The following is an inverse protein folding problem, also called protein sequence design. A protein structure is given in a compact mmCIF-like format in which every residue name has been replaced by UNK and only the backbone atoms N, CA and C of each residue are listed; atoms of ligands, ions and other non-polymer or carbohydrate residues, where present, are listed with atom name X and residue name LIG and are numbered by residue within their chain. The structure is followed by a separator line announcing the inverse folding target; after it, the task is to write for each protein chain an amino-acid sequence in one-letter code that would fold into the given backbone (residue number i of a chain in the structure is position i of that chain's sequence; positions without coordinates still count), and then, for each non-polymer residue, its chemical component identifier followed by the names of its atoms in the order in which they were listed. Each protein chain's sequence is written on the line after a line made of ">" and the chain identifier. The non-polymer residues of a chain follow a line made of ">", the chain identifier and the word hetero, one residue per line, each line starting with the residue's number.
data_IF_957033513154
#
_entry.id   IF_957033513154
#
_cell.length_a   1.000
_cell.length_b   1.000
_cell.length_c   1.000
_cell.angle_alpha   90.00
_cell.angle_beta   90.00
_cell.angle_gamma   90.00
#
_symmetry.space_group_name_H-M   'P 1'
#
loop_
_entity.id
_entity.type
_entity.pdbx_description
1 polymer ?
#
# COMPACT_ATOMS: atom_id res chain seq x y z
N UNK A 1 17.45 -11.04 16.29
CA UNK A 1 17.49 -10.72 14.87
C UNK A 1 16.50 -9.79 15.30
N UNK A 2 15.11 -9.49 15.54
CA UNK A 2 14.54 -8.31 15.43
C UNK A 2 14.30 -7.89 16.69
N UNK A 3 15.10 -8.10 18.08
CA UNK A 3 15.44 -7.53 19.17
C UNK A 3 16.53 -6.81 18.57
N UNK A 4 17.43 -6.53 17.70
CA UNK A 4 18.55 -5.70 16.99
C UNK A 4 18.45 -5.24 16.63
N UNK A 5 17.10 -4.99 15.55
CA UNK A 5 16.66 -4.69 14.82
C UNK A 5 15.64 -3.59 15.65
N UNK A 6 15.19 -3.39 16.66
CA UNK A 6 14.32 -2.61 17.52
C UNK A 6 15.49 -2.02 18.10
N UNK A 7 16.51 -2.24 19.00
CA UNK A 7 17.34 -1.61 19.19
C UNK A 7 18.25 -0.95 18.13
N UNK A 8 18.37 -0.83 17.00
CA UNK A 8 19.10 0.08 16.41
C UNK A 8 18.55 0.85 15.44
N UNK A 9 17.11 0.64 15.84
CA UNK A 9 15.97 1.30 15.21
C UNK A 9 16.06 0.95 13.32
N UNK A 10 16.26 0.17 13.09
CA UNK A 10 16.27 -0.61 11.68
C UNK A 10 14.90 -0.78 11.49
N UNK A 11 14.80 0.11 10.04
CA UNK A 11 13.65 0.34 9.14
C UNK A 11 13.58 -0.46 8.66
N UNK A 12 12.20 -1.20 8.14
CA UNK A 12 11.57 -2.22 7.60
C UNK A 12 10.36 -1.95 6.42
N UNK A 13 10.41 -1.69 5.33
CA UNK A 13 9.50 -2.13 4.09
C UNK A 13 8.93 -2.88 3.75
N UNK A 14 7.78 -3.31 4.19
CA UNK A 14 7.47 -5.02 3.90
C UNK A 14 6.48 -5.01 2.84
N UNK A 15 6.56 -5.21 1.59
CA UNK A 15 5.97 -5.52 0.55
C UNK A 15 4.88 -6.97 0.32
N UNK A 16 4.32 -7.24 0.53
CA UNK A 16 2.96 -8.19 0.97
C UNK A 16 3.22 -8.92 -0.45
N UNK A 17 2.39 -8.28 -1.79
CA UNK A 17 2.37 -8.59 -2.85
C UNK A 17 3.50 -9.30 -3.62
N UNK A 18 4.56 -8.39 -3.37
CA UNK A 18 5.82 -8.90 -3.89
C UNK A 18 6.31 -10.22 -2.96
N UNK A 19 6.10 -10.36 -1.75
CA UNK A 19 6.85 -11.49 -0.84
C UNK A 19 5.66 -12.83 -0.87
N UNK A 20 4.44 -12.34 -1.65
CA UNK A 20 3.58 -13.58 -2.39
C UNK A 20 3.73 -14.24 -3.49
N UNK A 21 4.31 -13.24 -4.47
CA UNK A 21 4.31 -13.78 -6.22
C UNK A 21 5.59 -14.31 -5.99
N UNK A 22 6.91 -13.61 -4.86
CA UNK A 22 8.14 -14.51 -5.02
C UNK A 22 8.15 -15.93 -4.40
N UNK A 23 7.29 -16.03 -3.34
CA UNK A 23 7.22 -17.19 -2.23
C UNK A 23 8.57 -16.85 -1.39
N UNK A 24 8.40 -15.92 -0.95
CA UNK A 24 9.57 -14.99 0.13
C UNK A 24 9.13 -15.21 1.71
N UNK A 25 7.65 -15.88 1.70
CA UNK A 25 7.05 -15.93 3.03
C UNK A 25 6.30 -14.56 3.92
N UNK A 26 5.80 -14.79 5.12
CA UNK A 26 5.17 -13.78 5.69
C UNK A 26 6.06 -12.79 6.78
N UNK A 27 5.84 -11.39 6.29
CA UNK A 27 6.18 -10.78 7.33
C UNK A 27 6.02 -10.85 8.71
N UNK A 28 6.65 -11.34 9.72
CA UNK A 28 6.22 -11.21 10.90
C UNK A 28 5.96 -10.25 11.76
N UNK A 29 5.09 -9.14 11.63
CA UNK A 29 4.63 -8.00 12.06
C UNK A 29 4.36 -8.05 13.31
N UNK A 30 3.48 -9.18 14.11
CA UNK A 30 2.96 -9.18 14.96
C UNK A 30 4.24 -9.09 16.11
N UNK A 31 5.23 -9.59 15.73
CA UNK A 31 7.00 -10.08 16.30
C UNK A 31 7.47 -8.53 16.71
N UNK A 32 7.34 -7.96 14.92
CA UNK A 32 8.12 -7.09 14.92
C UNK A 32 7.68 -5.52 15.99
N UNK A 33 6.21 -5.32 16.13
CA UNK A 33 5.35 -4.45 17.01
C UNK A 33 5.72 -4.86 18.55
N UNK A 34 5.76 -5.87 18.93
CA UNK A 34 5.85 -6.70 20.11
C UNK A 34 7.34 -6.08 20.69
N UNK A 35 8.32 -6.29 19.62
CA UNK A 35 9.61 -5.86 20.28
C UNK A 35 10.04 -4.32 20.00
N UNK A 36 8.17 -3.70 19.89
CA UNK A 36 8.48 -2.22 19.62
C UNK A 36 9.04 -1.26 18.23
N UNK A 37 9.34 -2.45 17.68
CA UNK A 37 9.88 -1.94 15.98
C UNK A 37 8.58 -1.08 15.60
N UNK A 38 9.04 0.23 15.81
CA UNK A 38 8.36 1.91 15.12
C UNK A 38 8.44 2.20 13.72
N UNK A 39 9.72 1.36 13.00
CA UNK A 39 9.70 2.08 11.69
C UNK A 39 9.51 0.69 11.11
N UNK A 40 8.23 0.69 10.87
CA UNK A 40 8.00 -0.41 10.00
C UNK A 40 6.90 0.02 8.88
N UNK A 41 7.04 0.24 7.57
CA UNK A 41 6.19 0.87 6.37
C UNK A 41 5.80 -0.44 5.57
N UNK A 42 4.59 -0.29 4.82
CA UNK A 42 4.31 -0.83 3.35
C UNK A 42 5.21 -0.25 2.06
N UNK A 43 5.63 -1.17 1.30
CA UNK A 43 6.02 -0.65 0.26
C UNK A 43 5.22 -1.75 -1.34
N UNK A 44 5.31 -1.03 -2.57
CA UNK A 44 4.64 -1.95 -3.62
C UNK A 44 5.85 -2.71 -4.20
N UNK A 45 7.13 -2.24 -3.73
CA UNK A 45 8.31 -3.07 -4.60
C UNK A 45 8.43 -2.73 -6.16
N UNK A 46 8.85 -3.00 -6.74
CA UNK A 46 9.35 -2.94 -8.28
C UNK A 46 8.53 -3.86 -9.45
N UNK A 47 8.35 -3.31 -10.30
CA UNK A 47 7.02 -3.35 -11.15
C UNK A 47 7.21 -5.06 -12.10
N UNK A 48 8.83 -5.80 -11.77
CA UNK A 48 8.75 -7.11 -11.86
C UNK A 48 8.05 -8.38 -10.51
N UNK A 49 8.24 -7.54 -9.53
CA UNK A 49 7.28 -8.27 -8.41
C UNK A 49 6.03 -7.75 -7.95
N UNK A 50 5.59 -6.80 -8.51
CA UNK A 50 4.12 -6.11 -7.96
C UNK A 50 3.80 -5.84 -9.22
N UNK A 51 2.38 -6.08 -9.49
CA UNK A 51 1.94 -5.49 -11.23
C UNK A 51 1.15 -4.56 -10.88
N UNK A 52 0.80 -3.98 -10.01
CA UNK A 52 -0.92 -2.61 -9.77
C UNK A 52 -0.18 -1.51 -9.37
N UNK A 53 0.99 -1.71 -7.99
CA UNK A 53 1.69 -0.34 -7.64
C UNK A 53 0.38 0.48 -6.63
N UNK A 54 -0.57 -0.61 -6.33
CA UNK A 54 -1.62 0.10 -5.21
C UNK A 54 -1.54 -0.45 -3.86
N UNK A 55 -1.22 0.89 -3.27
CA UNK A 55 -1.11 0.66 -1.59
C UNK A 55 -2.14 0.41 -0.85
N UNK A 56 -3.50 0.63 -1.11
CA UNK A 56 -4.79 -0.32 -0.88
C UNK A 56 -4.62 -1.31 -0.67
N UNK A 57 -4.07 -2.33 -1.94
CA UNK A 57 -4.06 -3.68 -2.12
C UNK A 57 -2.99 -4.29 -1.51
N UNK A 58 -2.05 -3.32 -1.19
CA UNK A 58 -0.75 -3.94 -0.39
C UNK A 58 -1.18 -4.01 1.65
N UNK A 59 -1.82 -3.05 1.76
CA UNK A 59 -3.00 -2.71 2.95
C UNK A 59 -3.62 -4.03 3.28
N UNK A 60 -4.79 -4.21 2.61
CA UNK A 60 -5.30 -5.80 2.43
C UNK A 60 -4.61 -7.24 2.42
N UNK A 61 -3.80 -7.09 1.74
CA UNK A 61 -2.93 -8.36 1.21
C UNK A 61 -2.22 -8.74 2.37
N UNK A 62 -1.54 -7.28 3.24
CA UNK A 62 -0.67 -7.28 4.05
C UNK A 62 -1.51 -7.98 5.48
N UNK A 63 -2.74 -7.09 5.71
CA UNK A 63 -3.61 -7.51 6.59
C UNK A 63 -4.24 -9.03 6.57
N UNK A 64 -5.04 -9.66 5.46
CA UNK A 64 -5.08 -10.90 4.91
C UNK A 64 -4.01 -12.04 5.31
N UNK A 65 -2.85 -12.14 4.89
CA UNK A 65 -1.75 -12.57 4.84
C UNK A 65 -1.47 -12.55 6.63
N UNK A 66 -1.63 -11.88 7.26
CA UNK A 66 -1.16 -11.56 8.72
C UNK A 66 -2.18 -12.25 9.56
N UNK A 67 -3.19 -11.96 9.17
CA UNK A 67 -4.55 -12.76 10.07
C UNK A 67 -4.48 -14.28 9.43
N UNK A 68 -4.27 -14.54 8.15
CA UNK A 68 -4.33 -16.06 7.61
C UNK A 68 -2.92 -16.79 8.69
N UNK A 69 -1.57 -16.17 8.76
CA UNK A 69 -0.78 -16.78 9.31
C UNK A 69 -0.77 -16.95 11.13
N UNK A 70 -1.03 -15.54 11.59
CA UNK A 70 -0.73 -15.91 12.90
C UNK A 70 -2.45 -15.20 13.69
N UNK A 71 -3.62 -15.71 13.01
CA UNK A 71 -4.94 -15.53 13.62
C UNK A 71 -5.19 -14.52 14.82
N UNK A 72 -4.94 -14.76 16.00
CA UNK A 72 -5.78 -14.28 17.03
C UNK A 72 -4.65 -12.81 17.35
N UNK A 73 -3.32 -13.54 17.11
CA UNK A 73 -2.09 -12.69 17.49
C UNK A 73 -2.05 -11.73 16.10
N UNK A 74 -2.60 -11.50 15.13
CA UNK A 74 -2.41 -11.07 14.36
C UNK A 74 -2.41 -9.18 14.48
N UNK A 75 -1.48 -8.40 14.14
CA UNK A 75 -2.01 -6.81 14.27
C UNK A 75 -3.69 -6.74 13.71
N UNK A 76 -3.82 -5.39 14.30
CA UNK A 76 -5.13 -4.30 13.87
C UNK A 76 -5.06 -4.37 12.75
N UNK A 77 -6.26 -3.94 12.14
CA UNK A 77 -6.69 -2.31 11.10
C UNK A 77 -5.48 -1.70 11.28
N UNK A 78 -5.97 -0.48 12.44
CA UNK A 78 -5.07 0.47 12.61
C UNK A 78 -3.39 0.36 12.81
N UNK A 79 -2.89 -0.66 12.53
CA UNK A 79 -1.31 -1.26 12.71
C UNK A 79 -1.18 -1.28 10.76
N UNK A 80 -1.65 -1.54 11.11
CA UNK A 80 -1.52 -1.53 8.69
C UNK A 80 -2.05 0.05 7.87
N UNK A 81 -2.71 0.66 8.78
CA UNK A 81 -3.26 1.65 8.65
C UNK A 81 -1.82 3.02 8.62
N UNK A 82 -0.90 2.61 9.98
CA UNK A 82 0.27 3.15 10.45
C UNK A 82 1.23 2.79 9.38
N UNK A 83 0.94 1.42 9.31
CA UNK A 83 2.21 1.19 8.28
C UNK A 83 2.45 1.69 6.84
N UNK A 84 1.18 2.19 6.42
CA UNK A 84 1.34 2.72 4.85
C UNK A 84 1.06 4.33 4.92
N UNK A 85 1.15 4.65 6.32
CA UNK A 85 1.21 6.39 6.56
C UNK A 85 2.59 6.59 7.39
N UNK A 86 2.29 6.53 8.74
CA UNK A 86 3.12 7.26 9.88
C UNK A 86 4.53 6.48 10.06
N UNK A 87 3.78 5.04 9.85
CA UNK A 87 5.48 3.48 9.93
C UNK A 87 6.10 4.13 8.46
N UNK A 88 5.62 4.31 7.57
CA UNK A 88 6.67 4.57 6.10
C UNK A 88 7.21 5.75 6.24
N UNK A 89 7.11 7.15 6.63
CA UNK A 89 7.37 8.37 7.33
C UNK A 89 8.80 8.25 7.78
N UNK A 90 8.73 6.97 8.88
CA UNK A 90 9.94 7.16 9.94
C UNK A 90 10.49 5.91 9.26
N UNK A 91 10.50 5.40 8.26
CA UNK A 91 11.11 4.41 7.05
C UNK A 91 12.13 5.23 6.61
N UNK A 92 11.14 6.40 5.87
CA UNK A 92 12.07 7.21 5.07
C UNK A 92 13.27 8.01 5.89
N UNK A 93 12.87 8.13 7.02
CA UNK A 93 13.53 8.82 7.83
C UNK A 93 13.34 10.63 8.02
N UNK A 94 11.62 10.68 8.08
CA UNK A 94 11.00 12.18 7.65
C UNK A 94 10.28 12.40 8.67
N UNK A 95 9.47 13.37 9.03
CA UNK A 95 9.05 13.86 10.13
C UNK A 95 7.60 14.81 9.82
N UNK A 96 7.84 15.23 8.74
CA UNK A 96 7.00 16.37 8.36
C UNK A 96 6.10 15.67 7.22
N UNK A 97 6.04 14.17 6.93
CA UNK A 97 4.53 13.50 6.66
C UNK A 97 4.23 12.67 7.35
N UNK A 98 3.07 11.84 6.72
CA UNK A 98 2.61 10.63 7.44
C UNK A 98 1.15 10.64 8.39
N UNK A 99 1.24 12.15 8.87
CA UNK A 99 -0.10 12.43 9.35
C UNK A 99 -0.45 13.86 9.10
N UNK A 100 -1.46 14.31 9.08
CA UNK A 100 -2.00 15.37 9.36
C UNK A 100 -1.83 16.20 10.55
N UNK A 101 -0.92 17.62 10.62
CA UNK A 101 -1.10 18.56 11.51
C UNK A 101 -0.43 19.99 10.73
N UNK A 102 -0.60 20.92 11.66
CA UNK A 102 0.19 21.96 11.23
C UNK A 102 1.57 22.14 11.25
N UNK A 103 2.50 22.64 10.15
CA UNK A 103 3.41 22.70 10.13
C UNK A 103 3.90 21.65 8.87
N UNK A 104 3.55 20.46 8.90
CA UNK A 104 3.75 19.43 8.22
C UNK A 104 3.32 19.36 6.59
N UNK A 105 3.81 18.61 5.54
CA UNK A 105 3.81 18.48 4.53
C UNK A 105 1.95 18.38 4.31
N UNK A 106 1.24 19.06 3.00
CA UNK A 106 0.21 18.67 3.05
C UNK A 106 0.14 17.48 2.28
N UNK A 107 0.14 16.49 2.43
CA UNK A 107 0.40 15.03 2.17
C UNK A 107 -1.21 14.30 2.18
N UNK A 108 -1.96 14.54 1.69
CA UNK A 108 -3.49 13.64 1.93
C UNK A 108 -3.93 12.95 0.90
N UNK A 109 -5.00 11.91 1.01
CA UNK A 109 -5.76 11.39 0.35
C UNK A 109 -7.33 12.02 0.41
N UNK A 110 -8.27 12.12 -0.11
CA UNK A 110 -9.93 12.32 -0.23
C UNK A 110 -10.35 11.27 -0.66
N UNK A 111 -10.99 10.77 0.35
CA UNK A 111 -12.11 9.19 -0.55
C UNK A 111 -13.06 9.37 -0.05
N UNK A 112 -13.94 9.05 -1.26
CA UNK A 112 -15.30 8.71 -1.77
C UNK A 112 -16.56 7.54 -1.17
N UNK A 113 -16.87 7.74 0.29
CA UNK A 113 -17.41 6.52 0.53
C UNK A 113 -19.36 6.35 -0.48
N UNK A 114 -19.49 7.59 -0.79
CA UNK A 114 -20.95 7.38 -1.22
C UNK A 114 -21.13 6.49 -2.17
N UNK A 115 -20.36 5.14 -1.79
CA UNK A 115 -20.77 4.06 -3.00
C UNK A 115 -20.99 2.81 -2.27
N UNK A 116 -22.11 2.69 -3.01
CA UNK A 116 -23.07 0.96 -2.15
C UNK A 116 -21.86 -0.04 -1.82
N UNK A 117 -20.71 0.05 -2.52
CA UNK A 117 -19.75 -1.00 -1.91
C UNK A 117 -19.45 -0.83 -0.24
N UNK A 118 -19.45 0.55 -0.08
CA UNK A 118 -19.28 0.88 1.00
C UNK A 118 -20.19 1.04 2.35
N UNK A 119 -21.45 0.68 1.93
CA UNK A 119 -22.70 1.14 2.78
C UNK A 119 -22.02 0.52 4.14
N UNK A 120 -22.51 0.65 5.07
CA UNK A 120 -22.05 0.14 6.13
C UNK A 120 -20.84 0.63 6.77
N UNK A 121 -19.19 0.46 5.70
CA UNK A 121 -18.28 1.35 6.40
C UNK A 121 -18.32 2.37 7.49
N UNK A 122 -18.79 3.09 7.41
CA UNK A 122 -19.19 4.39 8.09
C UNK A 122 -18.81 3.93 9.72
N UNK A 123 -19.35 2.59 10.07
CA UNK A 123 -19.24 2.20 11.36
C UNK A 123 -17.59 2.39 12.19
N UNK A 124 -16.95 1.93 10.93
CA UNK A 124 -14.76 1.45 11.07
C UNK A 124 -14.16 1.90 9.85
N UNK A 125 -14.27 3.17 9.64
CA UNK A 125 -13.17 3.73 8.43
C UNK A 125 -12.04 2.81 8.72
N UNK A 126 -11.21 3.22 9.71
CA UNK A 126 -10.18 2.32 9.48
C UNK A 126 -10.24 0.88 9.28
N UNK A 127 -10.79 0.03 9.60
CA UNK A 127 -10.94 -1.38 8.83
C UNK A 127 -11.87 -1.62 7.66
N UNK A 128 -12.66 -0.64 7.38
CA UNK A 128 -13.42 -0.62 5.71
C UNK A 128 -12.03 -0.28 5.10
N UNK A 129 -11.27 0.75 5.66
CA UNK A 129 -10.07 0.68 4.36
C UNK A 129 -8.95 -0.40 4.10
N UNK A 130 -8.83 -0.74 5.43
CA UNK A 130 -8.20 -2.06 5.70
C UNK A 130 -8.17 -3.19 4.57
N UNK A 131 -9.64 -3.49 4.91
CA UNK A 131 -10.11 -4.86 4.85
C UNK A 131 -10.92 -4.28 3.29
N UNK A 132 -11.24 -3.75 2.99
CA UNK A 132 -12.28 -3.75 1.60
C UNK A 132 -11.55 -2.07 0.77
N UNK A 133 -10.57 -1.87 1.15
CA UNK A 133 -9.94 -0.70 0.20
C UNK A 133 -9.84 -0.88 -1.22
N UNK A 134 -10.43 0.02 -2.34
CA UNK A 134 -10.33 0.12 -3.84
C UNK A 134 -9.58 1.34 -4.04
N UNK A 135 -9.00 1.15 -5.22
CA UNK A 135 -8.45 2.66 -5.68
C UNK A 135 -9.42 3.49 -6.24
N UNK A 136 -10.79 3.28 -6.45
CA UNK A 136 -12.05 3.43 -6.94
C UNK A 136 -12.65 4.57 -5.41
N UNK A 137 -11.93 4.17 -4.20
CA UNK A 137 -12.17 5.12 -3.49
C UNK A 137 -11.55 6.19 -3.48
N UNK A 138 -10.46 6.21 -4.08
CA UNK A 138 -9.85 7.73 -4.01
C UNK A 138 -10.82 8.96 -5.06
N UNK A 139 -10.54 9.76 -4.53
CA UNK A 139 -11.51 10.99 -5.38
C UNK A 139 -10.41 11.94 -5.43
N UNK A 140 -9.72 12.71 -4.95
CA UNK A 140 -8.23 13.37 -4.83
C UNK A 140 -7.80 12.91 -4.36
N UNK A 141 -6.20 13.57 -4.61
CA UNK A 141 -4.92 13.79 -3.83
C UNK A 141 -3.81 14.47 -3.76
N UNK A 142 -3.73 14.94 -2.39
CA UNK A 142 -3.04 15.92 -2.48
C UNK A 142 -1.37 15.59 -2.19
N UNK A 143 -0.33 16.34 -2.66
CA UNK A 143 1.03 16.16 -2.90
C UNK A 143 2.02 17.04 -2.07
N UNK A 144 2.43 17.50 -1.12
CA UNK A 144 3.14 18.79 -1.01
C UNK A 144 2.04 20.43 -1.13
N UNK A 145 0.49 19.94 -0.72
CA UNK A 145 -0.23 21.15 -0.52
C UNK A 145 -0.72 21.11 -2.49
N UNK A 146 -0.45 20.39 -3.22
CA UNK A 146 -0.30 20.75 -4.87
C UNK A 146 -1.61 18.90 -5.20
N UNK A 147 -2.83 20.12 -5.27
CA UNK A 147 -3.91 18.76 -6.23
C UNK A 147 -3.71 17.99 -7.13
N UNK A 148 -3.15 16.74 -7.34
CA UNK A 148 -2.09 16.15 -8.43
C UNK A 148 -3.30 14.51 -9.25
N UNK A 149 -4.35 14.69 -7.89
CA UNK A 149 -5.62 13.68 -9.02
C UNK A 149 -6.55 14.69 -8.24
N UNK A 150 -7.63 14.85 -9.08
CA UNK A 150 -8.97 15.46 -9.14
C UNK A 150 -10.08 14.56 -9.63
N UNK A 151 -10.72 13.99 -8.81
CA UNK A 151 -12.07 12.94 -9.28
C UNK A 151 -11.52 12.01 -9.88
N UNK A 152 -10.50 11.19 -9.53
CA UNK A 152 -9.95 10.23 -9.75
C UNK A 152 -9.04 10.15 -11.46
N UNK A 153 -8.92 11.66 -11.39
CA UNK A 153 -8.32 11.77 -12.60
C UNK A 153 -6.69 12.61 -12.50
N UNK A 154 -6.07 11.98 -12.93
CA UNK A 154 -4.09 12.67 -13.22
C UNK A 154 -5.15 14.56 -13.42
N UNK A 155 -3.98 15.30 -12.37
CA UNK A 155 -4.17 16.79 -13.24
C UNK A 155 -3.39 17.06 -14.07
N UNK A 156 -2.20 16.72 -14.05
CA UNK A 156 -0.84 17.05 -15.07
C UNK A 156 -0.55 15.92 -16.41
N UNK A 157 -1.35 15.19 -16.11
CA UNK A 157 -1.11 14.16 -17.36
C UNK A 157 -2.35 13.57 -18.30
N UNK A 158 -2.24 13.92 -19.33
CA UNK A 158 -3.96 13.90 -20.41
C UNK A 158 -3.19 11.91 -20.87
N UNK A 159 -4.53 11.09 -19.99
CA UNK A 159 -4.40 9.53 -19.81
C UNK A 159 -5.05 9.22 -21.39
N UNK A 160 -5.42 10.06 -21.86
CA UNK A 160 -6.08 9.85 -23.44
C UNK A 160 -4.71 9.77 -24.29
N UNK A 161 -4.35 10.67 -24.60
CA UNK A 161 -3.06 10.57 -25.23
C UNK A 161 -1.85 9.82 -24.78
N UNK A 162 -1.62 9.22 -23.68
CA UNK A 162 -0.59 8.37 -23.23
C UNK A 162 -1.26 6.95 -23.53
N UNK A 163 -2.76 6.60 -23.44
CA UNK A 163 -2.92 5.43 -23.99
C UNK A 163 -3.22 4.94 -25.42
N UNK A 164 -3.26 6.07 -26.54
CA UNK A 164 -2.63 6.24 -28.02
C UNK A 164 -1.43 5.90 -27.68
N UNK A 165 -0.68 5.89 -27.20
CA UNK A 165 1.00 6.49 -27.92
C UNK A 165 1.17 4.88 -26.62
N UNK A 166 0.89 3.73 -26.30
CA UNK A 166 1.30 2.71 -26.25
C UNK A 166 1.24 2.11 -27.48
N UNK A 167 3.05 1.55 -27.80
CA UNK A 167 3.23 0.58 -28.69
C UNK A 167 2.08 -0.37 -28.97
N UNK A 168 1.89 -0.63 -30.37
CA UNK A 168 1.07 -1.84 -30.49
C UNK A 168 1.79 -2.61 -30.20
N UNK A 169 0.56 -3.91 -29.32
CA UNK A 169 1.16 -5.36 -28.65
C UNK A 169 2.43 -5.61 -29.64
N UNK A 170 3.61 -6.32 -29.56
CA UNK A 170 4.37 -6.63 -30.88
C UNK A 170 3.75 -8.70 -30.37
N UNK A 171 3.43 -8.91 -31.80
CA UNK A 171 2.56 -10.20 -31.95
C UNK A 171 3.99 -11.44 -31.44
N UNK A 172 3.90 -11.28 -30.08
CA UNK A 172 4.72 -12.79 -29.42
C UNK A 172 4.04 -14.05 -30.31
N UNK A 173 4.62 -14.39 -31.38
CA UNK A 173 4.62 -15.55 -32.27
C UNK A 173 5.82 -16.65 -31.64
N UNK A 174 5.79 -16.89 -30.25
CA UNK A 174 5.60 -18.07 -29.62
C UNK A 174 5.22 -19.58 -30.24
N UNK A 175 6.04 -19.84 -31.45
CA UNK A 175 5.30 -21.46 -31.73
C UNK A 175 6.07 -22.64 -31.08
N UNK A 176 4.91 -22.59 -29.91
CA UNK A 176 5.27 -24.31 -29.48
C UNK A 176 5.33 -25.44 -30.36
N UNK A 177 6.91 -25.91 -31.05
CA UNK A 177 6.50 -26.74 -31.70
C UNK A 177 6.00 -27.88 -30.39
N UNK A 178 5.61 -28.77 -30.69
CA UNK A 178 5.07 -30.02 -29.61
C UNK A 178 6.41 -30.80 -29.99
N UNK A 179 7.14 -31.43 -28.63
CA UNK A 179 8.12 -32.38 -28.29
C UNK A 179 7.48 -33.86 -28.77
N UNK A 180 7.45 -34.38 -29.54
CA UNK A 180 7.63 -35.80 -29.16
C UNK A 180 8.09 -36.47 -28.63
#
# INVERSE_FOLDING_TARGET
>A
EIEQMAETETGVAHCPISNMLLSSGACPVPSYLKHGLTRIGLGVDGAASSNSSNMLEEIRCAYLLNRLTWGDQAATPDDYLYMATAGGAKVLGRDDIGYLAPGMAADFTVMDWNQLTYAGGCYDPVACIVESGDPRLVKDVVVNGELVVSSGKLTKVNEEEKNESKPATGESSAEVEPQN
#
